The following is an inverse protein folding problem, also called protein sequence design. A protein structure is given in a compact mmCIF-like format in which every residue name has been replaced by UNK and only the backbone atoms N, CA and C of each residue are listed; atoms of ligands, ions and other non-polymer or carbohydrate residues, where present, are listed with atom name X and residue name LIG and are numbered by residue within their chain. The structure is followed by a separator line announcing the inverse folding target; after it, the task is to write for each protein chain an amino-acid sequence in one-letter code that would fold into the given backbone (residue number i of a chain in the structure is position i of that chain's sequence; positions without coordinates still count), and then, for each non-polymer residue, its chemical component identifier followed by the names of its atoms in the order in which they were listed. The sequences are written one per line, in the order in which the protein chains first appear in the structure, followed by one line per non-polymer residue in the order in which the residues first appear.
data_IF_893569360236
#
_entry.id   IF_893569360236
#
_cell.length_a   1.000
_cell.length_b   1.000
_cell.length_c   1.000
_cell.angle_alpha   90.00
_cell.angle_beta   90.00
_cell.angle_gamma   90.00
#
_symmetry.space_group_name_H-M   'P 1'
#
loop_
_entity.id
_entity.type
_entity.pdbx_description
1 polymer ?
#
# COMPACT_ATOMS: atom_id res chain seq x y z
N UNK A 1 16.91 15.10 -12.84
CA UNK A 1 16.87 13.79 -13.02
C UNK A 1 15.77 12.95 -13.86
N UNK A 2 14.48 12.87 -12.47
CA UNK A 2 13.34 12.51 -13.09
C UNK A 2 12.57 13.08 -13.92
N UNK A 3 12.32 14.60 -13.58
CA UNK A 3 11.84 15.87 -13.96
C UNK A 3 12.87 15.93 -15.91
N UNK A 4 13.45 15.88 -15.59
CA UNK A 4 14.21 16.13 -16.86
C UNK A 4 14.42 15.49 -17.79
N UNK A 5 14.72 13.96 -17.50
CA UNK A 5 14.79 12.95 -18.24
C UNK A 5 13.95 11.81 -18.40
N UNK A 6 13.03 11.81 -17.66
CA UNK A 6 11.91 10.48 -17.29
C UNK A 6 10.93 10.61 -19.17
N UNK A 7 10.48 9.34 -19.28
CA UNK A 7 9.48 9.58 -19.87
C UNK A 7 8.28 10.05 -19.93
N UNK A 8 7.66 10.51 -20.74
CA UNK A 8 6.49 11.57 -20.45
C UNK A 8 5.04 10.47 -19.48
N UNK A 9 5.42 9.53 -19.93
CA UNK A 9 4.30 8.24 -18.97
C UNK A 9 4.84 7.85 -17.55
N UNK A 10 6.00 8.29 -16.75
CA UNK A 10 6.90 7.58 -16.38
C UNK A 10 5.65 7.30 -14.93
N UNK A 11 6.17 6.43 -14.08
CA UNK A 11 5.49 5.83 -12.87
C UNK A 11 6.10 5.30 -11.83
N UNK A 12 6.83 6.23 -10.78
CA UNK A 12 7.18 6.28 -9.84
C UNK A 12 6.77 5.35 -8.54
N UNK A 13 7.45 4.05 -8.02
CA UNK A 13 7.30 3.62 -6.94
C UNK A 13 8.58 3.98 -5.80
N UNK A 14 8.37 4.35 -4.81
CA UNK A 14 9.30 4.48 -4.04
C UNK A 14 9.12 3.14 -2.66
N UNK A 15 10.43 3.04 -2.58
CA UNK A 15 10.75 1.28 -1.81
C UNK A 15 11.76 2.01 -0.82
N UNK A 16 12.47 2.83 -0.63
CA UNK A 16 13.66 3.36 -0.44
C UNK A 16 12.80 3.96 1.16
N UNK A 17 13.38 3.67 2.27
CA UNK A 17 12.94 4.27 3.89
C UNK A 17 13.54 5.60 4.25
N UNK A 18 12.31 6.49 4.59
CA UNK A 18 10.66 6.44 5.03
C UNK A 18 10.24 6.80 3.47
N UNK A 19 9.53 5.55 2.74
CA UNK A 19 9.23 5.24 1.70
C UNK A 19 8.38 6.89 1.47
N UNK A 20 7.48 7.27 2.62
CA UNK A 20 5.78 7.99 2.06
C UNK A 20 6.44 9.43 2.25
N UNK A 21 7.32 9.54 3.21
CA UNK A 21 8.26 10.94 3.10
C UNK A 21 9.08 11.27 1.84
N UNK A 22 9.75 9.79 1.18
CA UNK A 22 10.71 10.19 0.08
C UNK A 22 10.15 9.99 -1.14
N UNK A 23 8.96 9.60 -1.52
CA UNK A 23 7.55 9.65 -2.50
C UNK A 23 7.70 11.25 -2.62
N UNK A 24 6.97 12.07 -1.03
CA UNK A 24 6.92 13.33 -1.27
C UNK A 24 8.33 14.71 -1.49
N UNK A 25 9.06 14.17 -1.08
CA UNK A 25 10.53 14.87 -1.51
C UNK A 25 10.48 14.44 -3.16
N UNK A 26 10.81 13.35 -3.69
CA UNK A 26 10.20 13.27 -4.88
C UNK A 26 9.73 14.05 -5.98
N UNK A 27 7.98 13.80 -5.57
CA UNK A 27 7.39 14.48 -6.43
C UNK A 27 7.56 16.15 -6.00
N UNK A 28 7.71 16.92 -5.00
CA UNK A 28 8.29 17.97 -4.40
C UNK A 28 9.16 18.35 -5.76
N UNK A 29 10.62 17.83 -5.73
CA UNK A 29 11.81 17.64 -6.92
C UNK A 29 11.53 18.18 -8.13
N UNK A 30 10.02 17.65 -8.88
CA UNK A 30 9.26 16.93 -10.34
C UNK A 30 8.43 17.82 -10.16
N UNK A 31 8.56 18.70 -10.74
CA UNK A 31 7.38 19.41 -10.40
C UNK A 31 6.90 19.64 -12.22
N UNK A 32 7.38 19.18 -13.18
CA UNK A 32 6.74 18.92 -14.32
C UNK A 32 6.35 17.95 -14.40
N UNK A 33 6.38 16.70 -13.60
CA UNK A 33 5.51 15.16 -13.19
C UNK A 33 4.44 15.38 -12.52
N UNK A 34 3.00 14.76 -13.11
CA UNK A 34 1.84 15.04 -12.80
C UNK A 34 2.52 13.76 -10.99
N UNK A 35 1.47 14.69 -9.85
CA UNK A 35 2.03 14.48 -8.73
C UNK A 35 1.27 12.46 -8.03
N UNK A 36 0.25 12.67 -8.88
CA UNK A 36 -0.03 10.97 -8.99
C UNK A 36 0.58 9.53 -9.62
N UNK A 37 1.72 10.22 -10.75
CA UNK A 37 3.00 9.56 -10.85
C UNK A 37 3.73 9.09 -9.82
N UNK A 38 3.60 9.55 -8.34
CA UNK A 38 4.47 9.50 -7.22
C UNK A 38 3.94 8.98 -6.24
N UNK A 39 4.36 7.25 -5.91
CA UNK A 39 3.51 6.32 -5.19
C UNK A 39 4.74 5.62 -3.84
N UNK A 40 4.09 4.94 -2.57
CA UNK A 40 5.07 4.62 -2.23
C UNK A 40 4.65 3.50 -1.49
N UNK A 41 5.70 2.35 -1.33
CA UNK A 41 5.31 0.91 -1.16
C UNK A 41 4.52 0.52 0.34
N UNK A 42 3.74 0.42 0.21
CA UNK A 42 2.59 -0.14 1.36
C UNK A 42 2.22 -2.06 1.02
N UNK A 43 2.52 -2.31 0.16
CA UNK A 43 2.06 -3.33 -0.69
C UNK A 43 2.58 -4.78 0.16
N UNK A 44 3.78 -4.84 0.79
CA UNK A 44 4.30 -5.46 1.51
C UNK A 44 3.69 -5.80 3.27
N UNK A 45 3.42 -4.45 3.77
CA UNK A 45 2.79 -4.85 4.72
C UNK A 45 1.32 -5.21 4.45
N UNK A 46 0.41 -4.76 3.47
CA UNK A 46 -0.82 -5.20 3.18
C UNK A 46 -0.51 -6.92 2.56
N UNK A 47 0.03 -7.56 1.91
CA UNK A 47 0.62 -8.74 1.87
C UNK A 47 0.59 -9.45 2.98
N UNK A 48 1.65 -8.59 4.26
CA UNK A 48 1.56 -9.93 5.47
C UNK A 48 0.19 -9.64 6.11
N UNK A 49 -0.77 -8.20 5.97
CA UNK A 49 -1.74 -8.79 7.04
C UNK A 49 -2.38 -9.60 6.23
N UNK A 50 -2.69 -9.93 4.77
CA UNK A 50 -3.30 -10.91 4.00
C UNK A 50 -3.03 -11.94 4.95
N UNK A 51 -1.67 -12.40 5.28
CA UNK A 51 -0.73 -13.53 5.01
C UNK A 51 -1.73 -13.85 6.53
N UNK A 52 -1.38 -13.00 7.48
CA UNK A 52 -1.95 -13.15 9.12
C UNK A 52 -3.38 -13.24 9.40
N UNK A 53 -4.01 -12.74 8.27
CA UNK A 53 -5.62 -13.17 8.42
C UNK A 53 -6.19 -14.48 8.08
N UNK A 54 -5.69 -14.91 7.11
CA UNK A 54 -5.54 -16.01 7.00
C UNK A 54 -5.28 -16.97 7.41
N UNK A 55 -4.18 -16.75 8.77
CA UNK A 55 -3.74 -17.84 9.27
C UNK A 55 -4.39 -17.77 10.84
N UNK A 56 -5.12 -16.73 10.76
CA UNK A 56 -5.77 -16.18 11.81
C UNK A 56 -7.28 -17.15 11.81
N UNK A 57 -7.61 -17.31 10.48
CA UNK A 57 -9.18 -17.79 10.23
C UNK A 57 -9.30 -18.74 9.49
N UNK A 58 -7.87 -19.52 9.30
CA UNK A 58 -7.73 -20.99 8.31
C UNK A 58 -8.33 -20.60 6.96
N UNK A 59 -8.95 -19.45 6.46
CA UNK A 59 -8.76 -18.92 5.48
C UNK A 59 -8.00 -18.99 4.07
N UNK A 60 -8.21 -19.50 2.69
CA UNK A 60 -7.18 -19.07 2.03
C UNK A 60 -7.01 -17.56 1.81
N UNK A 61 -5.49 -17.37 1.29
CA UNK A 61 -5.02 -15.85 0.82
C UNK A 61 -5.84 -15.19 0.27
N UNK A 62 -6.36 -16.15 -0.75
CA UNK A 62 -7.27 -16.07 -2.38
C UNK A 62 -8.81 -15.40 -1.48
N UNK A 63 -8.99 -15.76 -0.73
CA UNK A 63 -10.76 -15.46 -0.26
C UNK A 63 -10.67 -14.08 0.66
N UNK A 64 -9.69 -13.66 0.97
CA UNK A 64 -9.18 -12.58 1.40
C UNK A 64 -9.37 -11.35 0.21
N UNK A 65 -10.37 -10.44 0.27
CA UNK A 65 -10.70 -8.97 -0.22
C UNK A 65 -10.65 -7.75 0.35
N UNK A 66 -10.50 -6.99 -0.68
CA UNK A 66 -10.62 -5.34 0.32
C UNK A 66 -9.95 -5.27 1.53
N UNK A 67 -9.18 -5.89 1.83
CA UNK A 67 -8.07 -5.33 2.92
C UNK A 67 -7.46 -3.96 2.44
N UNK A 68 -7.28 -3.49 3.44
CA UNK A 68 -6.54 -1.84 3.11
C UNK A 68 -5.90 -1.87 4.22
N UNK A 69 -4.71 -0.89 3.62
CA UNK A 69 -3.51 -0.53 4.88
C UNK A 69 -3.50 1.20 4.92
N UNK A 70 -4.04 1.97 5.95
CA UNK A 70 -3.99 3.40 6.05
C UNK A 70 -2.59 3.98 6.52
N UNK A 71 -2.21 4.89 6.77
CA UNK A 71 -1.10 5.73 7.07
C UNK A 71 0.38 5.58 6.48
N UNK A 72 0.97 5.53 7.09
CA UNK A 72 2.41 6.02 6.80
C UNK A 72 2.96 4.21 6.42
N UNK A 73 4.15 3.55 5.90
CA UNK A 73 4.88 2.86 5.80
C UNK A 73 5.86 2.62 6.79
N UNK A 74 5.57 2.48 8.44
CA UNK A 74 5.87 2.42 9.71
C UNK A 74 5.24 1.69 10.86
N UNK A 75 5.70 1.61 11.72
CA UNK A 75 4.58 1.31 13.31
C UNK A 75 3.33 1.73 13.70
N UNK A 76 3.50 2.82 12.58
CA UNK A 76 2.04 3.54 12.99
C UNK A 76 0.97 3.43 11.75
N UNK A 77 0.82 2.06 11.36
CA UNK A 77 -0.14 1.85 9.83
C UNK A 77 -1.18 1.13 10.56
N UNK A 78 -2.16 1.53 9.77
CA UNK A 78 -3.53 0.88 10.01
C UNK A 78 -4.09 -0.52 9.37
N UNK A 79 -4.48 -1.56 9.61
CA UNK A 79 -4.03 -2.49 8.79
C UNK A 79 -5.89 -2.89 9.44
N UNK A 80 -6.90 -2.34 8.57
CA UNK A 80 -8.17 -2.25 8.06
C UNK A 80 -9.25 -3.40 7.50
N UNK A 81 -9.36 -4.39 8.94
CA UNK A 81 -10.23 -5.21 8.37
C UNK A 81 -11.62 -5.25 8.82
N UNK A 82 -12.26 -3.88 8.92
CA UNK A 82 -13.54 -3.71 9.08
C UNK A 82 -14.27 -3.76 7.82
N UNK A 83 -13.56 -3.27 6.89
CA UNK A 83 -13.98 -3.17 5.52
C UNK A 83 -13.53 -4.54 4.26
N UNK A 84 -12.54 -5.00 5.10
CA UNK A 84 -12.15 -6.48 4.32
C UNK A 84 -13.30 -7.33 4.10
N UNK A 85 -12.70 -8.62 3.29
CA UNK A 85 -13.57 -9.23 3.46
C UNK A 85 -13.43 -11.03 3.14
N UNK A 86 -13.91 -11.87 4.03
CA UNK A 86 -13.19 -13.20 3.39
C UNK A 86 -14.67 -14.11 3.11
N UNK A 87 -14.25 -14.43 1.92
CA UNK A 87 -15.14 -15.70 1.19
C UNK A 87 -16.87 -14.40 1.11
N UNK A 88 -16.59 -13.45 1.23
CA UNK A 88 -17.84 -12.72 1.26
C UNK A 88 -18.42 -12.59 2.22
N UNK A 89 -18.01 -13.18 3.08
CA UNK A 89 -18.60 -12.02 4.85
C UNK A 89 -17.26 -11.00 5.45
N UNK A 90 -17.96 -9.96 6.07
CA UNK A 90 -16.70 -9.09 6.95
C UNK A 90 -15.67 -9.60 7.49
N UNK A 91 -14.74 -9.17 7.22
CA UNK A 91 -13.51 -9.86 8.60
C UNK A 91 -13.79 -9.69 9.63
N UNK A 92 -13.84 -8.63 10.12
CA UNK A 92 -14.51 -8.36 11.52
C UNK A 92 -15.15 -9.29 12.22
N UNK A 93 -15.91 -10.01 11.40
CA UNK A 93 -17.36 -10.89 12.11
C UNK A 93 -16.59 -12.41 12.30
N UNK A 94 -15.37 -12.73 11.69
CA UNK A 94 -15.10 -13.83 11.59
C UNK A 94 -13.42 -14.12 12.22
N UNK A 95 -13.09 -12.55 13.08
CA UNK A 95 -11.26 -12.79 13.41
C UNK A 95 -11.51 -13.23 14.65
#
# INVERSE_FOLDING_TARGET
AINDHAADDIKVLVVGNPANTNALIAQAAAPDVPAERFTAMTRLDHNRAISQLAAKTGAAVSDIKKLTIWGNHSATQYPDIFHAEIAGKNAAEVV
#
